data_IF_393086413003
#
_entry.id   IF_393086413003
#
_cell.length_a   1.000
_cell.length_b   1.000
_cell.length_c   1.000
_cell.angle_alpha   90.00
_cell.angle_beta   90.00
_cell.angle_gamma   90.00
#
_symmetry.space_group_name_H-M   'P 1'
#
loop_
_entity.id
_entity.type
_entity.pdbx_description
1 polymer ?
#
# COMPACT_ATOMS: atom_id res chain seq x y z
N UNK A 1 -2.05 -14.91 11.97
CA UNK A 1 -0.38 -15.38 12.13
C UNK A 1 -0.08 -16.32 11.00
N UNK A 2 0.80 -16.43 10.38
CA UNK A 2 2.17 -17.26 9.98
C UNK A 2 1.78 -18.80 9.87
N UNK A 3 1.28 -19.61 9.03
CA UNK A 3 0.89 -21.10 9.20
C UNK A 3 -0.52 -20.89 10.16
N UNK A 4 -1.12 -19.71 10.50
CA UNK A 4 -2.76 -19.67 10.60
C UNK A 4 -3.77 -19.16 9.59
N UNK A 5 -4.68 -18.67 9.78
CA UNK A 5 -5.77 -18.52 8.82
C UNK A 5 -5.90 -16.38 8.70
N UNK A 6 -4.43 -15.98 9.02
CA UNK A 6 -4.50 -14.73 9.20
C UNK A 6 -4.15 -13.99 7.54
N UNK A 7 -3.84 -15.12 6.78
CA UNK A 7 -4.11 -14.14 5.17
C UNK A 7 -4.84 -14.76 4.95
N UNK A 8 -6.34 -14.55 5.26
CA UNK A 8 -7.63 -15.51 4.52
C UNK A 8 -8.50 -14.41 4.85
N UNK A 9 -10.03 -14.52 3.89
CA UNK A 9 -11.09 -13.23 3.61
C UNK A 9 -11.76 -14.12 4.46
N UNK A 10 -11.74 -13.88 6.26
CA UNK A 10 -12.51 -14.53 7.38
C UNK A 10 -12.89 -13.37 7.86
N UNK A 11 -14.23 -13.46 8.49
CA UNK A 11 -14.98 -12.28 9.60
C UNK A 11 -13.50 -12.42 10.95
N UNK A 12 -13.70 -13.44 10.99
CA UNK A 12 -12.44 -13.75 12.04
C UNK A 12 -11.48 -13.17 12.30
N UNK A 13 -10.62 -12.42 11.24
CA UNK A 13 -10.09 -11.38 10.82
C UNK A 13 -10.10 -10.24 11.16
N UNK A 14 -11.14 -9.78 10.49
CA UNK A 14 -11.98 -8.65 10.62
C UNK A 14 -12.30 -7.94 11.94
N UNK A 15 -13.10 -8.80 12.52
CA UNK A 15 -14.02 -8.39 13.93
C UNK A 15 -12.98 -8.19 14.96
N UNK A 16 -12.14 -8.21 14.96
CA UNK A 16 -11.03 -7.62 16.48
C UNK A 16 -10.40 -6.06 15.32
N UNK A 17 -10.63 -6.07 14.29
CA UNK A 17 -10.43 -4.42 14.07
C UNK A 17 -11.48 -3.36 13.82
N UNK A 18 -12.77 -3.73 14.82
CA UNK A 18 -13.92 -2.65 14.88
C UNK A 18 -13.04 -1.72 15.78
N UNK A 19 -12.73 -2.16 16.77
CA UNK A 19 -12.44 -1.51 18.24
C UNK A 19 -11.33 -0.28 17.97
N UNK A 20 -10.10 -0.93 17.31
CA UNK A 20 -9.12 -0.06 17.04
C UNK A 20 -9.14 1.21 15.77
N UNK A 21 -10.41 0.62 14.83
CA UNK A 21 -10.74 1.67 13.79
C UNK A 21 -11.57 2.67 14.31
N UNK A 22 -12.45 2.32 15.08
CA UNK A 22 -12.93 3.58 16.11
C UNK A 22 -11.85 4.65 17.07
N UNK A 23 -11.27 4.11 17.54
CA UNK A 23 -10.42 4.81 18.34
C UNK A 23 -9.74 5.62 17.35
N UNK A 24 -9.36 5.09 16.10
CA UNK A 24 -8.46 5.80 15.27
C UNK A 24 -9.28 7.64 14.65
N UNK A 25 -10.96 6.64 14.18
CA UNK A 25 -11.27 7.59 13.40
C UNK A 25 -12.15 8.45 14.63
N UNK A 26 -12.02 7.79 15.94
CA UNK A 26 -11.55 9.48 17.30
C UNK A 26 -10.73 10.68 17.44
N UNK A 27 -9.77 9.94 16.90
CA UNK A 27 -8.12 10.34 16.82
C UNK A 27 -8.19 11.70 15.40
N UNK A 28 -8.76 11.53 13.81
CA UNK A 28 -9.26 11.97 13.15
C UNK A 28 -8.28 11.46 12.08
N UNK A 29 -8.20 9.88 12.28
CA UNK A 29 -7.96 8.94 11.15
C UNK A 29 -8.85 8.26 10.45
N UNK A 30 -8.69 7.79 9.00
CA UNK A 30 -9.26 6.98 8.26
C UNK A 30 -9.35 5.46 8.69
N UNK A 31 -8.28 5.12 8.59
CA UNK A 31 -7.65 3.69 8.94
C UNK A 31 -6.66 3.38 9.59
N UNK A 32 -6.06 2.15 10.11
CA UNK A 32 -5.04 1.70 10.69
C UNK A 32 -4.17 1.24 9.86
N UNK A 33 -2.82 1.47 9.97
CA UNK A 33 -1.91 0.64 9.30
C UNK A 33 -1.45 -0.36 10.30
N UNK A 34 -1.41 -1.76 9.51
CA UNK A 34 -1.30 -2.92 10.64
C UNK A 34 -0.17 -3.00 10.57
N UNK A 35 0.45 -3.67 11.98
CA UNK A 35 2.16 -3.71 11.91
C UNK A 35 2.19 -5.27 12.25
N UNK A 36 3.40 -6.04 12.04
CA UNK A 36 3.53 -7.18 13.13
C UNK A 36 4.89 -7.61 13.47
N UNK A 37 4.85 -8.19 15.11
CA UNK A 37 5.61 -8.36 15.71
C UNK A 37 6.54 -7.65 16.33
N UNK A 38 7.79 -7.22 17.01
CA UNK A 38 8.60 -6.40 17.90
C UNK A 38 8.99 -5.33 16.70
N UNK A 39 9.67 -5.70 15.51
CA UNK A 39 10.04 -5.23 14.56
C UNK A 39 9.16 -4.07 13.71
N UNK A 40 7.94 -4.40 14.07
CA UNK A 40 6.90 -3.05 13.73
C UNK A 40 7.10 -3.53 12.04
N UNK A 41 6.73 -4.29 11.64
CA UNK A 41 6.63 -4.75 9.93
C UNK A 41 5.27 -4.53 9.46
N UNK A 42 5.91 -3.87 8.06
CA UNK A 42 4.14 -2.82 7.59
C UNK A 42 3.28 -4.12 7.43
N UNK A 43 2.35 -3.93 6.98
CA UNK A 43 1.59 -5.61 6.59
C UNK A 43 0.84 -4.49 5.61
N UNK A 44 -0.72 -4.30 6.06
CA UNK A 44 -1.86 -3.85 5.53
C UNK A 44 -2.35 -2.92 6.32
N UNK A 45 -3.06 -1.65 5.14
CA UNK A 45 -3.49 -0.43 5.55
C UNK A 45 -5.22 -0.99 5.86
N UNK A 46 -6.17 -1.05 6.65
CA UNK A 46 -7.51 -1.43 7.05
C UNK A 46 -7.35 -2.66 6.39
N UNK A 47 -8.59 -2.55 5.34
CA UNK A 47 -8.73 -3.56 4.64
C UNK A 47 -7.96 -3.98 3.22
N UNK A 48 -7.01 -3.08 2.91
CA UNK A 48 -6.15 -3.13 2.28
C UNK A 48 -5.13 -3.71 2.28
N UNK A 49 -3.97 -4.40 1.04
CA UNK A 49 -2.74 -4.06 0.84
C UNK A 49 -2.19 -3.00 0.77
N UNK A 50 -0.76 -2.56 1.41
CA UNK A 50 -0.17 -1.54 1.37
C UNK A 50 1.16 -1.39 0.18
N UNK A 51 1.39 0.32 -0.48
CA UNK A 51 2.47 -0.16 -1.25
C UNK A 51 2.97 1.13 -0.47
N UNK A 52 4.55 1.11 -0.79
CA UNK A 52 5.00 2.67 -0.46
C UNK A 52 6.23 2.80 -1.54
N UNK A 53 6.17 4.13 -2.39
CA UNK A 53 7.27 4.56 -3.30
C UNK A 53 8.16 5.43 -2.74
N UNK A 54 9.64 4.68 -2.66
CA UNK A 54 10.79 5.86 -2.23
C UNK A 54 11.62 5.44 -3.21
N UNK A 55 12.81 6.25 -2.49
CA UNK A 55 14.10 6.59 -3.11
C UNK A 55 14.93 5.23 -2.11
N UNK A 56 15.52 4.57 -2.51
CA UNK A 56 16.41 3.51 -2.11
C UNK A 56 17.72 4.25 -1.16
N UNK A 57 18.46 3.96 -0.19
CA UNK A 57 18.68 4.61 0.68
C UNK A 57 20.39 4.83 -0.16
N UNK A 58 21.08 3.24 -0.30
CA UNK A 58 22.10 2.87 -0.80
C UNK A 58 22.24 3.77 -2.73
N UNK A 59 21.14 3.14 -3.36
CA UNK A 59 21.44 3.08 -4.43
C UNK A 59 20.55 4.41 -5.52
N UNK A 60 19.63 5.01 -4.64
CA UNK A 60 19.24 6.65 -5.15
C UNK A 60 17.85 5.93 -5.76
N UNK A 61 17.68 4.58 -6.13
CA UNK A 61 16.74 4.03 -7.24
C UNK A 61 15.86 4.14 -6.59
N UNK A 62 14.63 4.42 -7.39
CA UNK A 62 13.15 4.56 -7.38
C UNK A 62 12.28 3.24 -6.99
N UNK A 63 12.20 3.05 -6.00
CA UNK A 63 11.15 1.56 -5.60
C UNK A 63 10.16 1.73 -5.34
N UNK A 64 9.02 0.69 -5.66
CA UNK A 64 7.68 0.72 -5.40
C UNK A 64 7.63 -0.64 -4.59
N UNK A 65 7.39 -0.63 -3.08
CA UNK A 65 7.30 -1.77 -2.07
C UNK A 65 6.32 -1.53 -1.48
N UNK A 66 6.09 -3.44 -1.49
CA UNK A 66 4.80 -4.03 -1.00
C UNK A 66 5.82 -5.20 -0.19
N UNK A 67 4.65 -5.69 0.98
CA UNK A 67 4.76 -6.72 1.70
C UNK A 67 4.79 -7.83 1.03
N UNK A 68 5.45 -9.00 1.44
CA UNK A 68 5.58 -10.25 0.95
C UNK A 68 4.09 -11.40 1.37
N UNK A 69 4.06 -12.40 0.28
CA UNK A 69 3.10 -13.29 0.84
C UNK A 69 3.68 -14.02 1.50
N UNK A 70 3.84 -13.84 3.04
CA UNK A 70 4.13 -14.42 4.20
C UNK A 70 3.77 -15.67 5.14
N UNK A 71 2.13 -15.40 4.82
CA UNK A 71 1.01 -15.97 6.04
C UNK A 71 0.71 -14.04 6.56
N UNK A 72 1.32 -13.20 6.75
CA UNK A 72 0.78 -11.84 7.29
C UNK A 72 -0.21 -11.36 6.22
N UNK A 73 -0.51 -11.07 5.07
CA UNK A 73 -1.03 -10.24 4.40
C UNK A 73 -2.12 -11.11 3.47
N UNK A 74 -3.52 -10.69 3.32
CA UNK A 74 -4.01 -10.84 2.47
C UNK A 74 -3.56 -11.05 1.18
N UNK A 75 -3.73 -12.09 -0.24
CA UNK A 75 -3.08 -12.25 -1.53
C UNK A 75 -4.26 -11.47 -2.18
N UNK A 76 -4.44 -10.20 -1.91
CA UNK A 76 -4.88 -9.77 -2.95
C UNK A 76 -5.41 -9.15 -4.59
N UNK A 77 -5.86 -9.86 -4.90
CA UNK A 77 -6.26 -9.60 -6.61
C UNK A 77 -5.77 -7.84 -7.05
N UNK A 78 -6.28 -6.92 -6.46
CA UNK A 78 -5.28 -5.65 -6.22
C UNK A 78 -4.52 -5.31 -6.02
N UNK A 79 -3.78 -6.20 -4.97
CA UNK A 79 -2.31 -5.99 -5.30
C UNK A 79 -1.52 -6.59 -6.21
N UNK A 80 -1.64 -7.94 -6.83
CA UNK A 80 -1.28 -8.73 -7.82
C UNK A 80 -1.32 -7.56 -9.31
N UNK A 81 -3.06 -7.18 -9.03
CA UNK A 81 -2.37 -6.26 -10.57
C UNK A 81 -1.55 -4.85 -10.29
N UNK A 82 -1.52 -4.15 -9.26
CA UNK A 82 -0.64 -3.20 -8.95
C UNK A 82 0.68 -3.31 -9.34
N UNK A 83 1.07 -4.63 -8.61
CA UNK A 83 2.27 -5.36 -8.95
C UNK A 83 2.91 -5.65 -10.61
N UNK A 84 1.60 -6.53 -11.21
CA UNK A 84 1.92 -6.47 -13.26
C UNK A 84 1.95 -5.36 -13.58
N UNK A 85 0.93 -4.29 -13.49
CA UNK A 85 1.49 -3.45 -13.78
C UNK A 85 2.46 -2.18 -13.61
N UNK A 86 2.99 -2.17 -12.59
CA UNK A 86 3.71 -1.71 -12.04
C UNK A 86 5.60 -2.43 -12.57
N UNK A 87 5.53 -3.70 -13.11
CA UNK A 87 6.71 -4.32 -13.95
C UNK A 87 6.24 -4.41 -15.18
N UNK A 88 5.23 -3.99 -15.10
CA UNK A 88 5.06 -3.47 -17.46
C UNK A 88 5.10 -2.09 -17.20
N UNK A 89 5.18 -1.13 -16.49
CA UNK A 89 5.40 0.25 -16.83
C UNK A 89 5.84 1.34 -16.25
N UNK A 90 6.21 0.63 -15.26
CA UNK A 90 7.12 1.44 -14.32
C UNK A 90 8.91 1.02 -14.14
N UNK A 91 8.73 -0.77 -14.41
CA UNK A 91 10.36 -0.71 -14.46
C UNK A 91 10.89 -0.34 -15.59
N UNK A 92 10.54 -0.48 -16.55
CA UNK A 92 11.22 0.64 -18.51
C UNK A 92 11.05 1.78 -17.53
N UNK A 93 10.54 2.67 -16.76
CA UNK A 93 11.10 3.92 -16.38
C UNK A 93 11.96 4.02 -15.40
N UNK A 94 12.88 3.05 -15.27
CA UNK A 94 14.00 2.86 -14.06
C UNK A 94 13.51 2.67 -13.05
N UNK A 95 12.45 2.25 -12.32
CA UNK A 95 11.82 1.65 -10.97
C UNK A 95 11.80 0.06 -11.11
N UNK A 96 12.65 -0.20 -9.12
CA UNK A 96 12.56 -1.71 -8.95
C UNK A 96 11.35 -1.67 -8.43
N UNK A 97 10.53 -3.04 -8.23
CA UNK A 97 9.36 -3.22 -8.12
C UNK A 97 10.00 -4.39 -7.27
N UNK A 98 9.69 -4.19 -5.96
CA UNK A 98 10.30 -5.12 -4.36
C UNK A 98 9.10 -5.82 -3.54
N UNK A 99 8.77 -6.91 -3.34
CA UNK A 99 8.46 -7.20 -2.27
C UNK A 99 9.36 -7.83 -0.81
N UNK A 100 9.22 -6.95 -0.55
CA UNK A 100 9.94 -7.33 1.05
C UNK A 100 9.10 -7.17 2.41
N UNK A 101 9.85 -7.66 3.43
CA UNK A 101 9.62 -6.71 4.57
C UNK A 101 10.21 -5.51 4.76
N UNK A 102 9.49 -4.56 5.33
CA UNK A 102 10.19 -3.61 5.89
C UNK A 102 9.49 -3.01 7.05
N UNK A 103 9.80 -2.55 7.93
CA UNK A 103 9.29 -1.46 9.05
C UNK A 103 8.67 -0.33 8.96
N UNK A 104 8.13 0.28 10.31
CA UNK A 104 7.60 1.54 10.48
C UNK A 104 9.30 2.68 10.59
N UNK A 105 9.95 2.22 11.38
CA UNK A 105 11.46 3.09 11.52
C UNK A 105 12.30 2.88 10.10
N UNK A 106 11.95 2.00 9.39
CA UNK A 106 12.39 2.22 7.65
C UNK A 106 11.81 3.36 7.41
N UNK A 107 10.60 3.40 7.41
CA UNK A 107 9.45 4.36 6.51
C UNK A 107 9.24 5.72 7.52
N UNK A 108 9.67 6.25 8.49
CA UNK A 108 10.07 7.25 9.46
C UNK A 108 11.59 7.81 9.04
N UNK A 109 12.19 7.12 8.87
CA UNK A 109 13.85 7.39 8.18
C UNK A 109 13.76 8.07 6.78
N UNK A 110 12.74 7.39 5.57
CA UNK A 110 12.80 7.74 4.85
C UNK A 110 11.85 9.01 4.22
N UNK A 111 10.99 8.98 5.41
CA UNK A 111 10.49 10.63 5.37
C UNK A 111 11.39 11.36 5.64
N UNK A 112 12.15 11.49 6.94
CA UNK A 112 12.89 12.57 7.52
C UNK A 112 14.05 12.62 6.75
N UNK A 113 14.40 11.62 5.41
CA UNK A 113 15.31 12.04 4.53
C UNK A 113 15.39 12.18 3.43
N UNK A 114 13.60 12.56 3.23
CA UNK A 114 13.23 13.26 2.13
C UNK A 114 12.78 12.47 0.85
N UNK A 115 13.21 10.82 0.98
CA UNK A 115 13.15 9.76 0.47
C UNK A 115 11.67 9.09 0.03
N UNK A 116 10.42 9.69 0.87
CA UNK A 116 9.36 8.81 0.85
C UNK A 116 8.59 9.42 0.11
N UNK A 117 8.42 9.11 -1.40
CA UNK A 117 7.65 9.89 -2.36
C UNK A 117 6.70 9.56 -2.56
N UNK A 118 5.70 8.62 -2.20
CA UNK A 118 3.84 8.67 -1.48
C UNK A 118 3.81 6.92 -0.94
N UNK A 119 2.65 7.05 -0.15
CA UNK A 119 1.93 5.68 -0.27
C UNK A 119 0.41 5.59 -0.31
N UNK A 120 0.47 4.21 -0.54
CA UNK A 120 -0.87 4.17 -0.85
C UNK A 120 -1.46 2.86 -0.57
N UNK A 121 -3.00 2.56 -0.23
CA UNK A 121 -3.95 1.37 0.00
C UNK A 121 -4.17 0.52 -1.50
N UNK A 122 -3.96 -0.47 -1.47
CA UNK A 122 -4.88 -1.46 -2.37
C UNK A 122 -5.85 -1.80 -2.58
N UNK A 123 -7.07 -2.27 -2.80
CA UNK A 123 -7.92 -2.79 -2.31
C UNK A 123 -9.55 -3.25 -3.55
N UNK A 124 -10.17 -3.75 -3.53
CA UNK A 124 -11.45 -4.09 -4.83
C UNK A 124 -12.23 -2.93 -4.76
N UNK A 125 -12.49 -2.43 -3.44
CA UNK A 125 -13.77 -1.44 -3.20
C UNK A 125 -13.45 -0.10 -3.47
N UNK A 126 -12.10 0.38 -3.60
CA UNK A 126 -11.48 1.84 -3.42
C UNK A 126 -10.54 2.02 -4.88
N UNK A 127 -10.20 0.49 -5.50
CA UNK A 127 -9.11 0.27 -5.90
C UNK A 127 -7.18 0.76 -5.78
N UNK A 128 -7.39 2.20 -5.71
CA UNK A 128 -6.66 2.44 -5.05
C UNK A 128 -6.60 3.88 -4.23
N UNK A 129 -6.36 3.96 -2.84
CA UNK A 129 -6.48 4.60 -1.76
C UNK A 129 -5.41 5.44 -1.27
N UNK A 130 -5.22 6.59 -2.02
CA UNK A 130 -3.79 7.30 -0.93
C UNK A 130 -3.40 7.54 0.26
N UNK A 131 -2.19 7.86 0.72
CA UNK A 131 -2.02 7.86 1.97
C UNK A 131 -1.50 9.30 2.05
N UNK A 132 -1.67 10.64 2.83
CA UNK A 132 -1.36 11.38 3.32
C UNK A 132 -0.20 11.54 4.15
N UNK A 133 -0.81 11.03 5.32
CA UNK A 133 -0.06 10.89 6.84
C UNK A 133 -0.59 9.37 7.89
N UNK A 134 0.62 9.37 8.31
CA UNK A 134 0.51 8.05 9.36
C UNK A 134 0.91 8.31 10.45
N UNK A 135 -0.04 8.08 11.65
CA UNK A 135 0.61 8.74 13.49
C UNK A 135 0.95 7.20 14.03
N UNK A 136 2.26 7.72 14.35
CA UNK A 136 3.03 6.63 14.76
C UNK A 136 4.11 6.75 16.31
N UNK A 137 3.82 6.58 17.35
CA UNK A 137 4.27 6.67 18.57
C UNK A 137 4.63 8.45 18.84
N UNK A 138 3.38 9.30 18.59
CA UNK A 138 3.55 10.15 18.59
C UNK A 138 3.96 11.26 17.53
N UNK A 139 4.35 10.94 16.54
CA UNK A 139 4.76 11.46 15.57
C UNK A 139 3.91 11.29 14.48
N UNK A 140 3.56 12.25 13.38
CA UNK A 140 3.08 12.40 12.34
C UNK A 140 4.15 12.68 10.80
N UNK A 141 3.96 11.35 10.03
CA UNK A 141 5.03 10.84 9.45
C UNK A 141 4.25 11.60 7.95
N UNK A 142 4.43 12.52 7.20
CA UNK A 142 4.09 12.63 6.12
C UNK A 142 4.36 11.93 5.00
N UNK A 143 3.92 11.24 3.78
CA UNK A 143 3.51 10.62 2.71
C UNK A 143 3.90 10.83 1.63
N UNK A 144 4.60 12.14 1.69
CA UNK A 144 5.03 12.77 0.34
C UNK A 144 4.12 13.42 -0.61
N UNK A 145 2.49 13.58 0.17
CA UNK A 145 1.90 14.27 -0.84
C UNK A 145 1.69 15.73 -0.35
N UNK A 146 1.28 16.62 -0.80
CA UNK A 146 1.56 18.45 -0.86
C UNK A 146 0.10 18.47 -0.46
N UNK A 147 -0.39 19.33 0.30
CA UNK A 147 -1.02 20.00 1.07
C UNK A 147 -2.40 19.74 -0.10
N UNK A 148 -1.89 20.73 -1.15
CA UNK A 148 -3.47 20.35 -2.09
C UNK A 148 -3.68 19.16 -3.32
N UNK A 149 -2.49 18.62 -2.89
CA UNK A 149 -2.53 17.03 -3.85
C UNK A 149 -3.86 15.92 -3.42
N UNK A 150 -4.42 15.89 -3.75
CA UNK A 150 -5.26 14.19 -3.59
C UNK A 150 -4.97 13.14 -3.33
N UNK A 151 -4.01 12.71 -4.49
CA UNK A 151 -3.06 12.01 -4.68
C UNK A 151 -1.68 12.04 -5.58
N UNK A 152 -0.96 11.01 -5.27
CA UNK A 152 0.55 11.03 -5.09
C UNK A 152 0.39 10.36 -6.55
N UNK A 153 1.39 11.05 -7.67
CA UNK A 153 1.33 10.15 -9.34
C UNK A 153 1.31 8.70 -9.65
N UNK A 154 2.10 7.74 -8.66
CA UNK A 154 1.50 6.59 -8.91
C UNK A 154 0.41 6.17 -8.48
N UNK A 155 0.04 6.40 -7.13
CA UNK A 155 -1.61 6.02 -6.90
C UNK A 155 -2.43 6.36 -8.09
N UNK A 156 -2.21 7.57 -8.62
CA UNK A 156 -3.46 8.16 -9.84
C UNK A 156 -2.79 7.26 -11.11
N UNK A 157 -1.39 6.55 -10.96
CA UNK A 157 -1.19 5.98 -12.56
C UNK A 157 -1.82 4.73 -12.51
N UNK A 158 -1.94 4.20 -11.42
CA UNK A 158 -2.60 2.26 -10.80
C UNK A 158 -3.47 2.52 -10.76
N UNK A 159 -4.41 3.66 -10.51
CA UNK A 159 -5.77 3.72 -10.32
C UNK A 159 -6.15 3.96 -12.19
N UNK A 160 -5.45 4.13 -12.75
CA UNK A 160 -6.44 4.72 -13.94
C UNK A 160 -5.71 3.89 -15.19
N UNK A 161 -5.00 2.90 -14.65
CA UNK A 161 -4.31 1.82 -15.63
C UNK A 161 -5.30 0.79 -15.28
N UNK A 162 -5.79 0.59 -14.03
CA UNK A 162 -6.68 -0.73 -13.82
C UNK A 162 -8.30 -0.38 -14.00
N UNK A 163 -8.34 0.86 -13.63
CA UNK A 163 -9.96 1.02 -14.10
C UNK A 163 -9.85 0.70 -16.21
N UNK A 164 -9.02 1.58 -16.97
CA UNK A 164 -8.91 1.11 -18.32
C UNK A 164 -8.84 0.06 -18.59
N UNK A 165 -8.13 -1.33 -18.12
CA UNK A 165 -8.22 -2.43 -18.52
C UNK A 165 -9.63 -3.13 -17.65
N UNK A 166 -10.08 -2.81 -16.36
CA UNK A 166 -11.77 -2.91 -16.07
C UNK A 166 -12.33 -2.47 -16.94
N UNK A 167 -12.42 -1.69 -17.82
CA UNK A 167 -13.49 -0.92 -18.62
C UNK A 167 -13.25 -1.42 -20.02
N UNK A 168 -12.52 -1.54 -20.16
CA UNK A 168 -11.86 -2.51 -21.80
C UNK A 168 -11.19 -0.91 -22.57
N UNK A 169 -10.81 0.06 -21.83
CA UNK A 169 -9.81 1.05 -22.70
C UNK A 169 -8.64 0.50 -22.84
N UNK A 170 -8.04 -0.21 -22.25
CA UNK A 170 -7.08 -0.91 -22.36
C UNK A 170 -7.69 -2.40 -22.64
N UNK A 171 -6.86 -2.88 -24.14
CA UNK A 171 -7.55 -4.26 -24.43
C UNK A 171 -6.51 -5.47 -23.61
N UNK A 172 -7.00 -6.33 -22.78
CA UNK A 172 -6.35 -7.17 -22.14
C UNK A 172 -7.02 -8.33 -21.61
N UNK A 173 -6.85 -9.65 -21.30
CA UNK A 173 -7.12 -10.79 -20.59
C UNK A 173 -7.93 -10.78 -19.40
N UNK A 174 -7.39 -9.55 -18.32
CA UNK A 174 -8.50 -9.53 -17.37
C UNK A 174 -9.66 -9.19 -17.02
N UNK A 175 -10.45 -8.73 -18.70
CA UNK A 175 -11.08 -8.10 -18.53
C UNK A 175 -12.18 -8.69 -20.17
N UNK A 176 -13.81 -9.17 -19.99
CA UNK A 176 -13.99 -9.25 -20.90
C UNK A 176 -15.24 -8.36 -21.34
N UNK A 177 -15.57 -7.95 -22.31
CA UNK A 177 -16.45 -6.63 -22.58
C UNK A 177 -17.85 -7.68 -23.17
N UNK A 178 -18.74 -7.60 -22.92
CA UNK A 178 -20.07 -8.01 -23.29
C UNK A 178 -20.77 -7.55 -24.08
#
# INVERSE_FOLDING_TARGET
WPGGVGDKKLGANYAPCVVPQREAMGRGFQQNLWLFGEQEYVTEVGTMNFFVALRNKETGQKELITAPLDGTILEGVTRDSVLSLARERLVPQGWNVVERKYTMKELDEAANEGRLIEAFGSGTAAIVSPVRHISWKGKLINCGLKDHEESGEIAAKMKEWIEARQYGDDEHEWSYIC
#
